data_IF_798971498511
#
_entry.id   IF_798971498511
#
_cell.length_a   1.000
_cell.length_b   1.000
_cell.length_c   1.000
_cell.angle_alpha   90.00
_cell.angle_beta   90.00
_cell.angle_gamma   90.00
#
_symmetry.space_group_name_H-M   'P 1'
#
loop_
_entity.id
_entity.type
_entity.pdbx_description
1 polymer ?
#
# COMPACT_ATOMS: atom_id res chain seq x y z
N UNK A 1 15.97 33.27 40.24
CA UNK A 1 14.88 33.33 38.97
C UNK A 1 15.49 32.92 37.95
N UNK A 2 16.62 32.55 37.10
CA UNK A 2 17.16 32.10 36.03
C UNK A 2 16.82 30.58 35.97
N UNK A 3 16.98 29.89 37.09
CA UNK A 3 17.11 28.62 37.27
C UNK A 3 15.64 27.83 36.57
N UNK A 4 14.62 28.25 36.91
CA UNK A 4 13.04 27.85 36.64
C UNK A 4 12.88 27.92 35.60
N UNK A 5 13.21 29.32 34.24
CA UNK A 5 12.98 29.06 33.07
C UNK A 5 13.78 28.28 31.85
N UNK A 6 14.74 27.59 32.56
CA UNK A 6 15.81 26.69 31.74
C UNK A 6 14.79 25.21 32.08
N UNK A 7 13.98 24.69 32.98
CA UNK A 7 13.28 23.49 33.16
C UNK A 7 12.19 23.50 32.73
N UNK A 8 11.64 24.46 32.30
CA UNK A 8 10.05 24.76 31.27
C UNK A 8 10.63 24.44 29.61
N UNK A 9 11.99 25.01 29.70
CA UNK A 9 12.16 24.86 27.91
C UNK A 9 12.75 23.27 27.63
N UNK A 10 12.95 22.54 28.60
CA UNK A 10 13.18 21.42 28.57
C UNK A 10 12.12 19.94 28.15
N UNK A 11 10.98 20.33 28.83
CA UNK A 11 9.78 19.66 28.56
C UNK A 11 9.34 19.91 27.28
N UNK A 12 9.20 21.13 26.68
CA UNK A 12 8.25 20.78 25.64
C UNK A 12 9.00 20.80 24.35
N UNK A 13 10.45 20.05 24.50
CA UNK A 13 10.94 18.94 23.47
C UNK A 13 10.58 17.91 23.17
N UNK A 14 10.59 17.04 24.51
CA UNK A 14 9.93 16.06 24.26
C UNK A 14 9.20 15.44 23.70
N UNK A 15 7.76 16.29 22.89
CA UNK A 15 6.37 15.73 22.36
C UNK A 15 6.66 15.72 21.02
N UNK A 16 7.90 15.79 20.23
CA UNK A 16 8.26 16.08 18.95
C UNK A 16 8.71 14.52 18.62
N UNK A 17 9.31 13.97 18.83
CA UNK A 17 9.55 12.77 18.71
C UNK A 17 9.04 11.43 18.16
N UNK A 18 7.77 11.59 18.87
CA UNK A 18 6.91 10.44 19.18
C UNK A 18 6.09 10.86 17.78
N UNK A 19 5.74 11.40 17.14
CA UNK A 19 4.93 11.53 15.73
C UNK A 19 5.88 11.76 14.51
N UNK A 20 6.99 11.45 14.19
CA UNK A 20 7.68 11.35 13.21
C UNK A 20 7.91 9.50 12.52
N UNK A 21 7.70 9.15 13.98
CA UNK A 21 8.10 6.93 13.45
C UNK A 21 6.57 6.66 12.75
N UNK A 22 5.47 6.76 12.86
CA UNK A 22 4.26 6.18 12.34
C UNK A 22 3.95 6.01 10.84
N UNK A 23 3.91 5.07 10.30
CA UNK A 23 3.86 4.48 8.78
C UNK A 23 2.45 4.70 8.65
N UNK A 24 1.96 5.03 7.68
CA UNK A 24 0.86 4.49 7.03
C UNK A 24 0.34 3.42 6.60
N UNK A 25 -0.28 2.63 6.30
CA UNK A 25 -1.22 1.39 6.29
C UNK A 25 -1.75 1.57 4.86
N UNK A 26 -0.97 0.33 3.86
CA UNK A 26 -1.38 0.00 2.07
C UNK A 26 -2.27 -0.87 2.43
N UNK A 27 -3.47 -1.12 2.40
CA UNK A 27 -4.13 -2.60 1.49
C UNK A 27 -3.71 -2.79 0.02
N UNK A 28 -3.45 -3.78 -0.14
CA UNK A 28 -3.65 -4.40 -1.99
C UNK A 28 -4.46 -5.39 -1.81
N UNK A 29 -5.72 -5.13 -2.55
CA UNK A 29 -7.00 -5.92 -3.01
C UNK A 29 -7.01 -6.93 -3.63
N UNK A 30 -6.90 -7.68 -4.17
CA UNK A 30 -7.35 -8.57 -5.51
C UNK A 30 -8.78 -9.40 -5.14
N UNK A 31 -9.68 -8.88 -6.02
CA UNK A 31 -11.21 -9.44 -5.54
C UNK A 31 -11.64 -10.39 -7.19
N UNK A 32 -10.67 -10.74 -7.58
CA UNK A 32 -10.87 -11.15 -9.25
C UNK A 32 -11.56 -12.55 -8.88
N UNK A 33 -12.53 -13.04 -9.80
CA UNK A 33 -13.45 -14.23 -9.33
C UNK A 33 -12.74 -15.17 -10.59
N UNK A 34 -14.00 -16.09 -10.67
CA UNK A 34 -13.50 -17.66 -11.60
C UNK A 34 -12.66 -17.23 -12.75
N UNK A 35 -12.67 -16.05 -13.69
CA UNK A 35 -11.78 -15.88 -15.09
C UNK A 35 -10.55 -15.46 -14.92
N UNK A 36 -10.47 -14.84 -13.60
CA UNK A 36 -9.41 -14.65 -13.45
C UNK A 36 -8.01 -15.37 -13.58
N UNK A 37 -6.61 -15.10 -13.84
CA UNK A 37 -5.57 -15.92 -13.95
C UNK A 37 -5.11 -16.72 -12.37
N UNK A 38 -4.98 -17.62 -12.21
CA UNK A 38 -5.00 -18.28 -10.63
C UNK A 38 -3.16 -17.57 -10.43
N UNK A 39 -2.23 -17.36 -10.87
CA UNK A 39 -1.10 -16.98 -11.07
C UNK A 39 -1.29 -15.24 -10.15
N UNK A 40 -0.56 -15.76 -8.77
CA UNK A 40 -0.03 -14.55 -8.38
C UNK A 40 0.87 -12.96 -9.01
N UNK A 41 0.17 -12.08 -8.62
CA UNK A 41 0.95 -10.99 -9.18
C UNK A 41 1.64 -10.47 -8.17
N UNK A 42 3.17 -9.80 -8.58
CA UNK A 42 4.02 -9.20 -7.72
C UNK A 42 3.90 -8.13 -7.43
N UNK A 43 3.92 -7.49 -6.32
CA UNK A 43 3.49 -6.43 -6.04
C UNK A 43 5.05 -5.23 -5.92
N UNK A 44 5.42 -4.33 -5.89
CA UNK A 44 6.16 -3.45 -5.81
C UNK A 44 6.00 -2.00 -5.34
N UNK A 45 6.75 -2.15 -4.14
CA UNK A 45 6.87 -0.81 -3.55
C UNK A 45 8.16 -0.01 -3.73
N UNK A 46 8.00 1.24 -4.33
CA UNK A 46 9.52 1.91 -4.70
C UNK A 46 10.36 1.33 -5.15
N UNK A 47 9.65 0.15 -6.48
CA UNK A 47 10.35 -0.19 -7.38
C UNK A 47 11.09 -1.74 -6.66
N UNK A 48 10.94 -1.86 -5.25
CA UNK A 48 11.42 -3.27 -4.64
C UNK A 48 10.15 -3.67 -4.66
N UNK A 49 10.63 -4.87 -5.04
CA UNK A 49 9.19 -6.47 -4.54
C UNK A 49 8.65 -6.42 -3.40
N UNK A 50 7.81 -6.31 -2.71
CA UNK A 50 7.26 -5.88 -1.57
C UNK A 50 6.11 -7.23 -1.24
N UNK A 51 5.78 -8.39 -2.37
CA UNK A 51 5.26 -9.36 -2.25
C UNK A 51 4.50 -9.45 -3.33
N UNK A 52 3.95 -10.86 -3.11
CA UNK A 52 2.60 -11.61 -4.05
C UNK A 52 1.05 -11.67 -3.82
N UNK A 53 0.81 -11.35 -4.51
CA UNK A 53 -1.15 -11.28 -4.44
C UNK A 53 -1.69 -12.26 -4.75
N UNK A 54 -2.17 -13.42 -4.61
CA UNK A 54 -3.34 -13.97 -5.12
C UNK A 54 -4.83 -13.71 -5.12
N UNK A 55 -5.46 -14.63 -5.74
CA UNK A 55 -6.79 -14.34 -6.65
C UNK A 55 -7.47 -14.66 -5.22
N UNK A 56 -8.31 -13.21 -4.83
CA UNK A 56 -9.57 -13.55 -3.40
C UNK A 56 -8.44 -13.44 -2.33
N UNK A 57 -7.40 -12.24 -2.51
CA UNK A 57 -6.54 -12.02 -1.25
C UNK A 57 -6.34 -10.77 -0.46
N UNK A 58 -6.10 -10.00 0.29
CA UNK A 58 -5.18 -8.77 0.23
C UNK A 58 -4.02 -8.88 1.58
N UNK A 59 -3.24 -7.87 1.01
CA UNK A 59 -2.27 -7.75 1.89
C UNK A 59 -1.94 -6.03 2.64
N UNK A 60 -1.60 -6.25 3.61
CA UNK A 60 -1.28 -4.78 4.26
C UNK A 60 0.32 -5.13 4.45
N UNK A 61 0.90 -3.71 4.52
CA UNK A 61 2.49 -2.92 4.14
C UNK A 61 2.06 -1.75 4.93
N UNK A 62 3.14 -1.67 6.06
CA UNK A 62 3.43 -0.52 6.77
C UNK A 62 4.22 0.37 5.70
N UNK A 63 4.35 1.41 5.30
CA UNK A 63 5.03 2.46 4.38
C UNK A 63 5.20 3.78 5.15
N UNK A 64 6.42 4.34 4.91
CA UNK A 64 6.76 5.27 6.10
C UNK A 64 6.42 6.92 5.11
N UNK A 65 6.05 7.84 5.43
CA UNK A 65 5.15 9.24 5.68
C UNK A 65 6.35 9.73 3.75
N UNK A 66 5.48 9.71 3.29
CA UNK A 66 6.44 10.73 2.04
C UNK A 66 5.61 10.06 0.80
N UNK A 67 6.05 10.24 -0.29
CA UNK A 67 5.61 9.62 -1.86
C UNK A 67 6.09 8.62 -2.22
N UNK A 68 5.51 7.64 -2.48
CA UNK A 68 5.32 6.70 -2.52
C UNK A 68 4.97 6.07 -4.50
N UNK A 69 5.37 5.11 -4.90
CA UNK A 69 5.42 4.24 -6.32
C UNK A 69 4.92 3.18 -5.96
N UNK A 70 3.66 2.51 -6.51
CA UNK A 70 2.91 0.94 -6.46
C UNK A 70 3.27 0.76 -7.64
N UNK A 71 3.31 -0.21 -8.05
CA UNK A 71 3.05 -1.33 -9.20
C UNK A 71 3.27 -2.81 -8.81
N UNK A 72 2.71 -3.35 -10.08
CA UNK A 72 2.39 -5.27 -10.44
C UNK A 72 2.50 -5.69 -11.53
N UNK A 73 2.95 -6.68 -11.58
CA UNK A 73 3.13 -7.10 -12.82
C UNK A 73 3.54 -8.96 -12.74
N UNK A 74 2.67 -9.21 -13.60
CA UNK A 74 2.58 -11.30 -13.18
C UNK A 74 4.10 -11.91 -12.94
N UNK A 75 4.81 -11.57 -13.22
CA UNK A 75 6.70 -11.94 -12.77
C UNK A 75 7.43 -11.13 -13.09
N UNK A 76 8.26 -11.78 -12.00
CA UNK A 76 10.16 -11.03 -12.96
C UNK A 76 10.03 -10.25 -10.95
N UNK A 77 11.69 -10.20 -10.44
CA UNK A 77 11.90 -9.70 -9.42
C UNK A 77 11.94 -8.16 -9.54
N UNK A 78 12.33 -7.48 -10.88
CA UNK A 78 12.56 -6.22 -10.89
C UNK A 78 11.00 -5.66 -11.11
N UNK A 79 10.68 -4.34 -10.78
CA UNK A 79 10.03 -3.63 -11.38
C UNK A 79 10.21 -3.56 -12.83
N UNK A 80 9.13 -3.54 -14.12
CA UNK A 80 9.16 -2.94 -15.57
C UNK A 80 8.80 -1.31 -15.73
N UNK A 81 9.32 -0.94 -16.51
CA UNK A 81 8.97 0.55 -16.98
C UNK A 81 7.78 0.28 -17.29
N UNK A 82 7.57 -0.35 -17.98
CA UNK A 82 5.57 -0.25 -18.35
C UNK A 82 4.65 -0.65 -17.70
N UNK A 83 4.92 -1.57 -16.62
CA UNK A 83 4.27 -1.73 -15.84
C UNK A 83 2.99 -0.93 -15.03
N UNK A 84 2.22 -1.24 -14.89
CA UNK A 84 0.99 0.37 -14.47
C UNK A 84 1.64 0.71 -12.91
N UNK A 85 1.73 1.80 -12.41
CA UNK A 85 2.14 2.04 -11.57
C UNK A 85 0.72 3.36 -11.36
N UNK A 86 0.83 3.65 -9.49
CA UNK A 86 0.31 5.15 -9.20
C UNK A 86 1.36 5.29 -8.13
N UNK A 87 0.95 6.75 -8.12
CA UNK A 87 1.75 7.35 -7.02
C UNK A 87 0.98 8.17 -5.86
N UNK A 88 1.18 7.66 -4.66
CA UNK A 88 0.48 7.76 -3.38
C UNK A 88 1.43 8.42 -2.42
N UNK A 89 0.85 9.60 -2.35
CA UNK A 89 1.58 10.79 -0.86
C UNK A 89 1.10 9.80 0.27
N UNK A 90 1.88 9.25 0.88
CA UNK A 90 1.29 8.30 2.10
C UNK A 90 1.48 9.80 3.67
N UNK A 91 0.38 9.30 4.06
CA UNK A 91 0.44 10.48 5.75
C UNK A 91 0.27 9.59 6.60
N UNK A 92 1.21 9.83 7.76
CA UNK A 92 1.48 9.06 8.91
C UNK A 92 0.00 8.66 9.47
N UNK A 93 0.07 7.62 9.86
CA UNK A 93 -1.20 6.86 10.49
C UNK A 93 -2.25 6.74 9.74
N UNK A 94 -2.65 7.09 8.33
CA UNK A 94 -3.86 7.49 7.62
C UNK A 94 -3.58 5.30 6.48
N UNK A 95 -4.37 5.28 6.27
CA UNK A 95 -4.81 4.31 5.78
C UNK A 95 -5.32 4.10 4.25
N UNK A 96 -4.55 3.34 3.54
CA UNK A 96 -4.74 3.50 1.78
C UNK A 96 -5.42 2.30 1.42
N UNK A 97 -6.19 1.81 0.73
CA UNK A 97 -6.75 1.30 -0.21
C UNK A 97 -6.84 0.91 -2.07
N UNK A 98 -5.47 -0.17 -2.06
CA UNK A 98 -5.32 0.16 -3.27
C UNK A 98 -6.01 -1.45 -4.46
N UNK A 99 -6.92 -1.25 -4.94
CA UNK A 99 -7.39 -2.32 -5.58
C UNK A 99 -6.55 -2.52 -6.92
N UNK A 100 -6.33 -3.53 -7.13
CA UNK A 100 -5.68 -4.76 -8.06
C UNK A 100 -6.45 -5.89 -9.04
N UNK A 101 -6.75 -5.12 -10.18
CA UNK A 101 -7.48 -5.89 -11.47
C UNK A 101 -6.90 -6.43 -12.07
N UNK A 102 -7.37 -7.28 -12.32
CA UNK A 102 -7.41 -8.01 -14.18
C UNK A 102 -8.00 -7.82 -15.21
N UNK A 103 -8.38 -6.64 -15.98
CA UNK A 103 -8.68 -6.85 -17.19
C UNK A 103 -8.19 -7.63 -18.59
N UNK A 104 -9.12 -8.46 -18.73
CA UNK A 104 -8.89 -9.13 -20.06
C UNK A 104 -9.03 -8.18 -21.74
N UNK A 105 -8.10 -7.50 -22.03
CA UNK A 105 -8.11 -6.64 -23.70
C UNK A 105 -8.14 -7.72 -24.68
N UNK A 106 -8.86 -7.12 -25.51
CA UNK A 106 -9.11 -7.33 -27.32
C UNK A 106 -7.75 -8.14 -27.84
N UNK A 107 -6.46 -7.31 -27.36
CA UNK A 107 -5.33 -7.58 -28.32
C UNK A 107 -4.19 -8.06 -26.79
N UNK A 108 -4.40 -7.08 -25.36
CA UNK A 108 -3.55 -7.43 -24.41
C UNK A 108 -4.21 -7.32 -23.07
N UNK A 109 -4.03 -8.17 -22.29
CA UNK A 109 -4.14 -8.48 -20.92
C UNK A 109 -3.21 -7.46 -20.13
N UNK A 110 -4.48 -6.56 -18.99
CA UNK A 110 -3.74 -5.60 -18.18
C UNK A 110 -3.90 -5.76 -16.68
N UNK A 111 -2.87 -5.22 -16.22
CA UNK A 111 -3.06 -5.40 -14.66
C UNK A 111 -3.32 -3.61 -14.35
N UNK A 112 -4.48 -3.49 -12.93
CA UNK A 112 -4.76 -1.76 -13.28
C UNK A 112 -4.63 -2.08 -11.60
N UNK A 113 -4.44 -0.81 -11.34
CA UNK A 113 -4.15 0.05 -10.13
C UNK A 113 -5.02 0.58 -9.80
N UNK A 114 -5.80 0.73 -8.70
CA UNK A 114 -6.81 1.65 -8.12
C UNK A 114 -6.44 1.94 -7.14
N UNK A 115 -6.50 3.27 -6.46
CA UNK A 115 -7.24 3.90 -5.37
C UNK A 115 -8.57 3.74 -5.05
N UNK A 116 -9.31 3.59 -4.06
CA UNK A 116 -10.53 2.59 -3.72
C UNK A 116 -10.51 3.72 -2.58
N UNK A 117 -12.22 4.35 -2.07
CA UNK A 117 -12.54 5.07 -0.86
C UNK A 117 -12.69 3.60 0.48
N UNK A 118 -12.47 3.80 1.60
CA UNK A 118 -13.22 3.33 2.44
C UNK A 118 -14.00 2.79 2.77
N UNK A 119 -15.39 2.95 2.07
CA UNK A 119 -16.68 2.56 1.89
C UNK A 119 -16.43 1.71 0.91
N UNK A 120 -15.38 1.75 -0.41
CA UNK A 120 -15.94 0.76 -1.06
C UNK A 120 -14.45 -0.34 -1.04
N UNK A 121 -14.07 0.06 -0.37
CA UNK A 121 -13.15 -1.14 0.61
C UNK A 121 -13.54 -2.02 1.36
N UNK A 122 -14.43 -1.60 2.24
CA UNK A 122 -15.31 -2.42 3.04
C UNK A 122 -15.86 -3.18 2.77
N UNK A 123 -16.60 -3.53 1.15
CA UNK A 123 -17.55 -4.11 0.62
C UNK A 123 -16.71 -5.19 -0.20
N UNK A 124 -15.40 -5.09 -0.14
CA UNK A 124 -14.71 -6.03 -0.80
C UNK A 124 -13.70 -6.78 0.05
N UNK A 125 -13.34 -6.04 1.54
CA UNK A 125 -12.97 -7.13 2.02
C UNK A 125 -13.04 -8.38 2.66
N UNK A 126 -14.25 -8.06 3.42
CA UNK A 126 -14.98 -9.60 4.10
C UNK A 126 -14.58 -10.51 2.75
N UNK A 127 -15.02 -10.69 1.62
CA UNK A 127 -14.95 -11.53 0.54
C UNK A 127 -13.23 -12.27 0.16
N UNK A 128 -12.44 -11.43 1.28
CA UNK A 128 -10.74 -11.85 0.81
C UNK A 128 -9.83 -12.57 2.31
N UNK A 129 -9.56 -12.97 1.74
CA UNK A 129 -8.47 -13.86 2.82
C UNK A 129 -7.47 -12.71 3.09
N UNK A 130 -6.77 -12.63 4.25
CA UNK A 130 -4.96 -11.75 4.55
C UNK A 130 -4.20 -12.85 4.01
N UNK A 131 -3.18 -12.21 3.28
CA UNK A 131 -1.93 -13.13 3.28
C UNK A 131 -1.12 -12.55 4.56
N UNK A 132 -0.52 -13.44 5.30
CA UNK A 132 0.38 -13.20 5.65
C UNK A 132 1.56 -13.68 5.38
N UNK A 133 2.24 -12.32 5.92
CA UNK A 133 3.78 -12.58 5.40
C UNK A 133 4.51 -12.86 6.22
#
# INVERSE_FOLDING_TARGET
>A
MNKILSIFLVLLVSNSLSAQDKNGKVYFMRSEGFQAPAVPFNLFIDQKIAGRLSNKRFSIHDVKPGNHTFSTQFAGKNAKDKAEKIEVQVEAGKIYYIQVNFQHGFFKNKLHFKEVKEDEAKKVLPGLKQIKN
#
